data_IF_082073661206
#
_entry.id   IF_082073661206
#
_cell.length_a   1.000
_cell.length_b   1.000
_cell.length_c   1.000
_cell.angle_alpha   90.00
_cell.angle_beta   90.00
_cell.angle_gamma   90.00
#
_symmetry.space_group_name_H-M   'P 1'
#
loop_
_entity.id
_entity.type
_entity.pdbx_description
1 polymer ?
#
# COMPACT_ATOMS: atom_id res chain seq x y z
N UNK A 1 -18.17 -6.80 -12.12
CA UNK A 1 -17.19 -7.31 -12.53
C UNK A 1 -16.08 -6.52 -13.20
N UNK A 2 -14.56 -5.79 -12.23
CA UNK A 2 -14.04 -5.05 -12.61
C UNK A 2 -12.66 -6.14 -13.14
N UNK A 3 -11.71 -4.86 -13.81
CA UNK A 3 -10.62 -5.14 -14.91
C UNK A 3 -9.69 -6.09 -13.56
N UNK A 4 -9.49 -5.32 -12.69
CA UNK A 4 -8.35 -6.07 -11.20
C UNK A 4 -8.76 -7.27 -10.67
N UNK A 5 -10.39 -7.43 -10.95
CA UNK A 5 -11.03 -8.75 -9.89
C UNK A 5 -11.30 -9.97 -11.07
N UNK A 6 -11.06 -9.69 -12.56
CA UNK A 6 -10.85 -10.46 -13.55
C UNK A 6 -12.12 -10.34 -14.60
N UNK A 7 -12.55 -9.07 -14.24
CA UNK A 7 -13.77 -8.51 -15.57
C UNK A 7 -12.39 -8.27 -17.08
N UNK A 8 -13.27 -8.42 -18.25
CA UNK A 8 -12.70 -7.88 -19.19
C UNK A 8 -11.68 -8.86 -20.38
N UNK A 9 -11.44 -8.33 -21.75
CA UNK A 9 -10.86 -9.28 -22.70
C UNK A 9 -9.99 -10.30 -21.72
N UNK A 10 -9.36 -11.38 -22.06
CA UNK A 10 -7.79 -12.23 -21.94
C UNK A 10 -7.31 -12.09 -23.14
N UNK A 11 -5.87 -12.07 -22.46
CA UNK A 11 -4.75 -11.79 -23.64
C UNK A 11 -4.83 -13.04 -24.28
N UNK A 12 -4.99 -12.99 -25.64
CA UNK A 12 -5.02 -13.54 -27.11
C UNK A 12 -3.38 -15.24 -26.99
N UNK A 13 -2.76 -14.25 -26.46
CA UNK A 13 -1.48 -15.05 -26.57
C UNK A 13 -1.62 -16.58 -25.34
N UNK A 14 -1.50 -17.81 -26.03
CA UNK A 14 -1.69 -19.45 -25.73
C UNK A 14 -1.26 -19.12 -23.95
N UNK A 15 -2.04 -20.05 -23.10
CA UNK A 15 -1.73 -19.84 -21.66
C UNK A 15 -1.59 -18.52 -20.79
N UNK A 16 -2.21 -17.04 -21.48
CA UNK A 16 -1.88 -15.98 -20.78
C UNK A 16 -2.97 -15.41 -20.29
N UNK A 17 -3.34 -15.63 -18.99
CA UNK A 17 -4.53 -15.08 -17.78
C UNK A 17 -4.35 -13.51 -17.40
N UNK A 18 -3.38 -12.84 -18.12
CA UNK A 18 -3.54 -11.23 -18.54
C UNK A 18 -4.50 -10.99 -18.81
N UNK A 19 -5.08 -9.39 -18.36
CA UNK A 19 -5.81 -8.78 -18.55
C UNK A 19 -5.78 -8.17 -19.87
N UNK A 20 -6.13 -8.36 -21.01
CA UNK A 20 -6.00 -7.60 -22.78
C UNK A 20 -5.50 -5.88 -22.78
N UNK A 21 -4.78 -5.73 -23.09
CA UNK A 21 -4.92 -4.02 -23.30
C UNK A 21 -5.70 -3.42 -24.84
N UNK A 22 -4.60 -3.24 -25.66
CA UNK A 22 -4.53 -2.79 -27.21
C UNK A 22 -4.73 -4.80 -28.00
N UNK A 23 -5.14 -4.59 -29.42
CA UNK A 23 -4.84 -6.04 -29.99
C UNK A 23 -5.08 -7.68 -29.06
N UNK A 24 -5.98 -6.80 -28.67
CA UNK A 24 -6.22 -8.55 -27.72
C UNK A 24 -5.30 -9.05 -26.59
N UNK A 25 -4.16 -8.60 -26.42
CA UNK A 25 -2.56 -8.62 -25.98
C UNK A 25 -2.75 -7.84 -24.67
N UNK A 26 -1.94 -8.60 -23.77
CA UNK A 26 -1.40 -8.03 -22.22
C UNK A 26 0.14 -7.22 -22.54
N UNK A 27 -0.19 -5.98 -21.62
CA UNK A 27 1.49 -5.50 -21.67
C UNK A 27 2.37 -6.39 -22.18
N UNK A 28 2.63 -7.23 -21.50
CA UNK A 28 4.00 -8.29 -21.54
C UNK A 28 4.13 -8.89 -23.25
N UNK A 29 2.56 -9.32 -23.55
CA UNK A 29 3.02 -9.96 -24.98
C UNK A 29 2.20 -8.82 -26.37
N UNK A 30 2.45 -7.53 -26.08
CA UNK A 30 2.45 -6.54 -27.10
C UNK A 30 1.26 -5.80 -27.23
N UNK A 31 0.64 -5.74 -26.09
CA UNK A 31 -0.91 -4.92 -25.45
C UNK A 31 -0.21 -3.90 -24.99
N UNK A 32 0.23 -2.63 -26.27
CA UNK A 32 0.51 -1.10 -25.51
C UNK A 32 1.22 -0.84 -26.87
N UNK A 33 1.38 0.54 -27.03
CA UNK A 33 2.23 1.68 -27.86
C UNK A 33 3.82 0.73 -27.45
N UNK A 34 4.07 1.09 -28.67
CA UNK A 34 5.94 0.35 -29.08
C UNK A 34 6.69 1.68 -29.12
N UNK A 35 7.99 1.66 -28.78
CA UNK A 35 8.74 2.87 -29.02
C UNK A 35 8.52 2.52 -30.67
N UNK A 36 9.05 3.70 -31.19
CA UNK A 36 8.84 4.37 -32.65
C UNK A 36 10.22 4.01 -32.95
N UNK A 37 11.40 4.62 -32.41
CA UNK A 37 12.59 3.77 -32.55
C UNK A 37 12.91 2.86 -33.35
N UNK A 38 13.59 2.35 -34.67
CA UNK A 38 13.65 1.61 -35.52
C UNK A 38 14.16 0.40 -35.13
N UNK A 39 13.81 -0.76 -35.37
CA UNK A 39 14.13 -1.78 -34.28
C UNK A 39 13.51 -2.19 -33.13
N UNK A 40 13.33 -1.46 -32.39
CA UNK A 40 13.28 -1.07 -31.28
C UNK A 40 11.50 -1.69 -30.81
N UNK A 41 11.59 -2.99 -30.27
CA UNK A 41 10.49 -4.06 -29.65
C UNK A 41 10.09 -3.42 -28.06
N UNK A 42 10.71 -2.63 -27.25
CA UNK A 42 10.12 -2.30 -26.33
C UNK A 42 9.00 -1.10 -25.84
N UNK A 43 8.51 -1.42 -24.94
CA UNK A 43 7.14 -0.46 -24.59
C UNK A 43 7.29 0.93 -24.44
N UNK A 44 6.42 1.65 -25.12
CA UNK A 44 6.41 3.20 -25.10
C UNK A 44 6.30 3.41 -23.91
N UNK A 45 6.90 4.41 -22.86
CA UNK A 45 6.92 5.05 -21.91
C UNK A 45 6.19 6.67 -22.01
N UNK A 46 5.94 6.71 -23.40
CA UNK A 46 4.94 7.96 -23.67
C UNK A 46 5.52 9.14 -24.38
N UNK A 47 4.79 9.29 -25.95
CA UNK A 47 5.60 10.40 -26.82
C UNK A 47 6.42 9.25 -27.88
N UNK A 48 5.73 7.95 -27.55
CA UNK A 48 6.30 7.18 -28.82
C UNK A 48 7.83 6.74 -28.59
N UNK A 49 7.60 6.69 -27.12
CA UNK A 49 9.03 6.15 -27.48
C UNK A 49 9.78 5.03 -25.75
N UNK A 50 10.37 4.61 -26.09
CA UNK A 50 10.76 3.56 -24.63
C UNK A 50 11.93 4.51 -23.95
N UNK A 51 12.03 4.46 -22.71
CA UNK A 51 13.18 5.19 -22.12
C UNK A 51 14.31 5.54 -22.06
N UNK A 52 15.12 4.25 -22.64
CA UNK A 52 16.36 4.62 -23.63
C UNK A 52 16.14 5.28 -24.50
N UNK A 53 15.03 5.77 -25.71
CA UNK A 53 14.93 6.10 -26.43
C UNK A 53 14.34 7.74 -26.56
N UNK A 54 14.31 8.40 -25.37
CA UNK A 54 13.61 9.70 -24.88
C UNK A 54 12.02 9.90 -24.02
N UNK A 55 11.44 8.26 -24.51
CA UNK A 55 10.45 7.98 -23.45
C UNK A 55 10.05 8.33 -22.41
N UNK A 56 9.19 9.01 -22.28
CA UNK A 56 8.61 9.50 -20.53
C UNK A 56 8.67 10.60 -20.09
N UNK A 57 8.42 11.37 -19.28
CA UNK A 57 8.38 13.11 -18.52
C UNK A 57 9.89 12.91 -18.08
N UNK A 58 10.34 13.98 -18.87
CA UNK A 58 11.81 14.40 -17.87
C UNK A 58 11.85 15.30 -16.97
N UNK A 59 12.60 15.21 -16.08
CA UNK A 59 12.95 16.08 -15.05
C UNK A 59 12.83 17.95 -15.68
N UNK A 60 12.07 18.71 -14.75
CA UNK A 60 12.01 19.81 -15.62
C UNK A 60 13.12 21.10 -14.81
N UNK A 61 14.17 20.07 -14.58
CA UNK A 61 15.48 21.07 -14.01
C UNK A 61 16.31 21.40 -14.65
N UNK A 62 17.08 22.28 -14.96
CA UNK A 62 17.73 22.87 -16.18
C UNK A 62 19.21 21.67 -16.31
N UNK A 63 19.65 20.74 -18.05
CA UNK A 63 20.42 20.11 -18.09
C UNK A 63 20.27 18.74 -17.27
N UNK A 64 18.84 18.08 -16.42
CA UNK A 64 18.50 17.05 -16.45
C UNK A 64 18.10 16.05 -16.94
N UNK A 65 18.36 15.00 -17.16
CA UNK A 65 18.00 14.18 -18.24
C UNK A 65 17.64 13.29 -17.46
N UNK A 66 17.31 13.15 -16.55
CA UNK A 66 16.33 12.03 -15.56
C UNK A 66 15.02 11.98 -15.54
N UNK A 67 14.73 10.56 -15.61
CA UNK A 67 12.53 11.20 -15.32
C UNK A 67 12.41 11.13 -14.13
N UNK A 68 11.13 11.87 -14.35
CA UNK A 68 10.55 12.54 -13.30
C UNK A 68 9.86 11.58 -12.71
N UNK A 69 10.35 11.86 -11.20
CA UNK A 69 9.43 10.61 -10.22
C UNK A 69 7.60 11.34 -9.79
N UNK A 70 8.11 12.14 -9.34
CA UNK A 70 6.64 13.20 -9.25
C UNK A 70 6.93 14.67 -9.76
N UNK A 71 5.17 15.13 -10.28
CA UNK A 71 5.48 16.23 -10.82
C UNK A 71 5.86 16.57 -11.71
N UNK A 72 7.16 17.06 -12.00
CA UNK A 72 7.84 17.41 -12.84
C UNK A 72 9.17 17.01 -13.10
N UNK A 73 9.51 16.62 -11.30
CA UNK A 73 10.94 16.85 -11.49
C UNK A 73 11.39 15.04 -10.54
N UNK A 74 12.83 15.06 -10.71
CA UNK A 74 13.43 13.57 -10.46
C UNK A 74 13.31 14.00 -8.97
N UNK A 75 14.12 12.27 -8.81
CA UNK A 75 14.14 12.14 -7.05
C UNK A 75 15.47 13.24 -6.31
N UNK A 76 16.54 13.79 -7.01
CA UNK A 76 16.91 15.02 -6.98
C UNK A 76 16.66 16.12 -6.77
N UNK A 77 15.91 16.88 -7.64
CA UNK A 77 15.51 18.09 -7.67
C UNK A 77 13.48 18.11 -6.96
N UNK A 78 13.59 17.34 -6.37
CA UNK A 78 12.18 17.65 -5.64
C UNK A 78 11.11 16.42 -5.90
N UNK A 79 11.26 15.84 -6.62
CA UNK A 79 10.82 14.66 -7.03
C UNK A 79 10.50 13.25 -5.77
N UNK A 80 10.96 14.02 -4.95
CA UNK A 80 11.02 12.99 -3.52
C UNK A 80 10.12 13.72 -2.57
N UNK A 81 9.26 13.69 -2.11
CA UNK A 81 8.83 13.81 -0.14
C UNK A 81 9.34 13.76 0.70
N UNK A 82 9.42 13.93 1.78
CA UNK A 82 10.06 13.90 3.07
C UNK A 82 8.67 13.43 4.03
N UNK A 83 8.67 12.83 5.05
CA UNK A 83 7.76 12.98 6.28
C UNK A 83 7.33 14.43 6.26
N UNK A 84 6.27 14.72 7.29
CA UNK A 84 5.48 15.52 7.62
C UNK A 84 5.96 15.89 8.77
N UNK A 85 6.49 14.82 9.68
CA UNK A 85 6.56 14.90 11.21
C UNK A 85 7.87 16.10 11.28
N UNK A 86 7.89 17.32 11.99
CA UNK A 86 8.74 17.78 12.25
C UNK A 86 10.05 16.86 12.67
N UNK A 87 11.41 17.54 11.95
CA UNK A 87 12.87 17.01 12.48
C UNK A 87 12.94 15.75 11.91
N UNK A 88 11.83 14.61 10.98
CA UNK A 88 12.32 13.47 10.01
C UNK A 88 12.73 13.62 9.28
N UNK A 89 13.35 13.44 8.48
CA UNK A 89 14.68 13.42 7.15
C UNK A 89 13.86 12.09 6.44
N UNK A 90 13.13 11.62 6.87
CA UNK A 90 12.75 9.92 5.82
C UNK A 90 12.00 10.62 5.02
N UNK A 91 12.04 9.31 3.63
CA UNK A 91 11.04 10.19 3.06
C UNK A 91 9.56 9.27 3.12
N UNK A 92 8.31 10.28 2.61
CA UNK A 92 7.29 9.79 2.73
C UNK A 92 7.15 8.50 1.63
N UNK A 93 6.24 7.43 2.38
CA UNK A 93 6.04 6.08 1.85
C UNK A 93 4.60 5.94 1.43
N UNK A 94 4.08 7.26 1.47
CA UNK A 94 2.30 7.64 0.97
C UNK A 94 1.44 8.53 2.09
N UNK A 95 1.00 8.84 2.01
CA UNK A 95 0.43 10.22 2.93
C UNK A 95 1.03 10.90 3.61
N UNK A 96 1.95 11.33 3.40
CA UNK A 96 2.51 12.37 4.17
C UNK A 96 3.58 11.85 5.10
N UNK A 97 3.76 10.48 5.47
CA UNK A 97 4.44 9.82 6.63
C UNK A 97 5.54 9.11 5.95
N UNK A 98 6.30 9.17 6.91
CA UNK A 98 7.62 7.86 6.26
C UNK A 98 7.22 6.67 7.15
N UNK A 99 7.44 5.43 6.87
CA UNK A 99 7.23 3.85 6.99
C UNK A 99 6.95 3.97 9.04
N UNK A 100 7.83 4.48 9.10
CA UNK A 100 8.04 4.88 11.08
C UNK A 100 6.65 5.54 11.68
N UNK A 101 6.37 6.68 10.96
CA UNK A 101 5.51 7.94 11.48
C UNK A 101 3.57 7.44 10.81
N UNK A 102 3.70 6.31 9.74
CA UNK A 102 2.30 6.09 10.02
C UNK A 102 2.37 5.80 8.13
N UNK A 103 3.50 5.75 7.28
CA UNK A 103 3.45 6.25 6.17
C UNK A 103 3.34 4.63 5.28
N UNK A 104 2.60 4.80 3.98
CA UNK A 104 1.71 3.40 3.47
C UNK A 104 0.98 2.69 4.23
N UNK A 105 0.34 1.86 2.90
CA UNK A 105 -0.56 0.42 3.45
C UNK A 105 -0.56 -0.22 4.69
N UNK A 106 -1.55 -0.21 5.35
CA UNK A 106 -0.87 -1.27 6.70
C UNK A 106 -1.75 -2.68 6.24
N UNK A 107 -1.67 -3.66 7.31
CA UNK A 107 -1.83 -5.04 6.60
C UNK A 107 -3.51 -4.88 7.20
N UNK A 108 -4.61 -5.52 6.25
CA UNK A 108 -5.71 -5.60 7.12
C UNK A 108 -6.22 -6.47 7.66
N UNK A 109 -4.84 -7.28 8.56
CA UNK A 109 -5.41 -8.11 9.94
C UNK A 109 -6.20 -7.18 10.90
N UNK A 110 -7.08 -7.55 11.50
CA UNK A 110 -7.29 -6.34 12.80
C UNK A 110 -5.99 -6.70 13.93
N UNK A 111 -5.85 -5.56 14.07
CA UNK A 111 -4.71 -5.46 15.24
C UNK A 111 -2.85 -5.59 14.83
N UNK A 112 -3.00 -5.99 13.44
CA UNK A 112 -1.96 -5.46 12.67
C UNK A 112 -1.26 -4.28 12.19
N UNK A 113 -0.53 -3.97 12.59
CA UNK A 113 0.27 -2.52 12.34
C UNK A 113 1.51 -2.82 11.17
N UNK A 114 1.65 -3.94 11.03
CA UNK A 114 2.81 -4.29 9.73
C UNK A 114 2.28 -3.16 8.80
N UNK A 115 3.41 -2.97 8.05
CA UNK A 115 3.36 -2.85 6.82
C UNK A 115 2.81 -3.92 5.45
N UNK A 116 1.82 -3.30 4.58
CA UNK A 116 1.14 -4.14 3.74
C UNK A 116 2.40 -4.90 2.71
N UNK A 117 2.77 -5.97 1.96
CA UNK A 117 3.38 -6.05 0.99
C UNK A 117 2.31 -5.92 -0.88
N UNK A 118 1.62 -7.51 -0.67
CA UNK A 118 0.54 -7.68 -1.45
C UNK A 118 -0.76 -7.96 -0.85
N UNK A 119 -1.70 -7.65 -1.77
CA UNK A 119 -2.97 -8.31 -1.23
C UNK A 119 -3.57 -7.20 0.15
N UNK A 120 -2.92 -6.29 0.21
CA UNK A 120 -3.40 -6.04 1.81
C UNK A 120 -2.62 -6.62 2.35
N UNK A 121 -1.34 -7.36 2.89
CA UNK A 121 -1.45 -8.68 4.13
C UNK A 121 -0.08 -8.48 3.73
N UNK A 122 0.49 -8.05 5.70
CA UNK A 122 2.09 -8.16 5.61
C UNK A 122 2.49 -9.84 5.52
N UNK A 123 4.01 -9.55 5.58
CA UNK A 123 5.01 -10.75 5.50
C UNK A 123 4.65 -12.00 5.98
N UNK A 124 4.03 -12.09 7.16
CA UNK A 124 3.81 -12.91 8.27
C UNK A 124 2.67 -13.55 7.42
N UNK A 125 1.48 -12.45 7.86
CA UNK A 125 -0.37 -12.73 7.17
C UNK A 125 0.07 -13.64 5.53
N UNK A 126 0.88 -12.89 4.72
CA UNK A 126 0.48 -13.56 3.28
C UNK A 126 1.21 -14.71 2.93
N UNK A 127 2.02 -15.44 4.33
CA UNK A 127 2.57 -16.58 3.99
C UNK A 127 1.00 -17.51 4.89
N UNK A 128 0.72 -17.14 5.85
CA UNK A 128 -0.25 -17.86 6.41
C UNK A 128 -1.44 -17.89 5.53
N UNK A 129 -1.97 -16.94 4.57
CA UNK A 129 -2.51 -17.22 3.29
C UNK A 129 -2.47 -18.22 2.09
N UNK A 130 -1.32 -18.35 2.22
CA UNK A 130 -0.58 -19.05 1.13
C UNK A 130 -0.45 -20.79 1.69
N UNK A 131 -1.27 -20.96 2.92
CA UNK A 131 -1.00 -22.31 3.11
C UNK A 131 -2.65 -22.53 3.25
N UNK A 132 -3.31 -21.62 2.67
CA UNK A 132 -5.41 -22.32 3.27
C UNK A 132 -5.25 -22.65 1.66
N UNK A 133 -4.66 -22.92 0.65
CA UNK A 133 -4.59 -23.26 -0.67
C UNK A 133 -4.53 -23.83 -1.16
N UNK A 134 -3.45 -24.89 -0.84
CA UNK A 134 -2.54 -26.31 -0.90
C UNK A 134 -1.65 -26.56 0.13
N UNK A 135 -2.30 -28.02 0.78
CA UNK A 135 -1.68 -28.50 1.80
C UNK A 135 -2.56 -29.15 2.79
N UNK A 136 -2.64 -29.75 2.59
CA UNK A 136 -3.37 -31.20 3.55
C UNK A 136 -3.79 -30.71 4.98
N UNK A 137 -5.02 -30.59 5.15
CA UNK A 137 -5.68 -30.19 6.48
C UNK A 137 -5.13 -31.34 7.21
N UNK A 138 -4.31 -31.03 8.31
CA UNK A 138 -3.59 -32.04 9.14
C UNK A 138 -4.91 -31.61 10.47
N UNK A 139 -6.20 -31.91 10.19
CA UNK A 139 -6.87 -32.56 11.51
C UNK A 139 -6.37 -32.56 12.96
N UNK A 140 -6.18 -31.02 13.49
CA UNK A 140 -6.13 -31.17 14.71
C UNK A 140 -7.64 -32.01 15.55
N UNK A 141 -8.16 -32.63 15.31
CA UNK A 141 -9.10 -33.35 16.18
C UNK A 141 -8.56 -33.03 17.50
N UNK A 142 -9.20 -31.78 18.30
CA UNK A 142 -8.76 -31.52 19.62
C UNK A 142 -9.96 -31.52 20.18
N UNK A 143 -10.03 -32.32 21.34
CA UNK A 143 -11.80 -33.09 21.96
C UNK A 143 -12.23 -31.64 22.03
N UNK A 144 -13.60 -31.66 22.29
CA UNK A 144 -14.67 -31.16 23.36
C UNK A 144 -14.13 -31.40 24.56
N UNK A 145 -13.99 -29.95 25.13
CA UNK A 145 -13.82 -30.11 26.73
C UNK A 145 -14.35 -28.74 26.38
N UNK A 146 -15.57 -29.08 27.24
CA UNK A 146 -16.88 -28.01 27.79
C UNK A 146 -16.56 -27.48 28.90
N UNK A 147 -16.25 -26.39 28.99
CA UNK A 147 -15.86 -25.91 30.45
C UNK A 147 -17.31 -24.44 30.48
N UNK A 148 -18.02 -24.79 31.65
CA UNK A 148 -19.63 -24.50 31.55
C UNK A 148 -19.48 -22.58 32.16
N UNK A 149 -20.24 -22.18 31.76
CA UNK A 149 -20.59 -20.73 31.69
C UNK A 149 -21.19 -20.52 33.53
N UNK A 150 -20.25 -19.71 34.39
CA UNK A 150 -21.49 -20.30 35.33
C UNK A 150 -20.75 -18.09 35.70
N UNK A 151 -21.95 -17.07 36.00
CA UNK A 151 -21.63 -16.17 36.71
C UNK A 151 -21.34 -16.03 38.63
N UNK A 152 -20.87 -14.91 38.68
CA UNK A 152 -20.85 -14.26 39.80
C UNK A 152 -20.31 -12.68 40.11
N UNK A 153 -21.47 -11.87 40.70
CA UNK A 153 -20.88 -10.32 41.17
C UNK A 153 -19.89 -10.31 41.47
N UNK A 154 -19.50 -8.30 41.46
CA UNK A 154 -18.47 -8.40 42.68
C UNK A 154 -18.44 -7.06 42.22
N UNK A 155 -19.43 -5.80 42.91
CA UNK A 155 -19.20 -4.54 42.71
C UNK A 155 -18.22 -4.17 44.35
N UNK A 156 -17.44 -3.23 43.77
CA UNK A 156 -16.83 -2.59 45.26
C UNK A 156 -15.64 -1.48 44.79
N UNK A 157 -16.77 -0.54 45.46
CA UNK A 157 -16.78 0.54 45.68
C UNK A 157 -15.41 1.37 46.60
N UNK A 158 -15.23 2.44 46.36
CA UNK A 158 -14.26 3.26 47.60
C UNK A 158 -12.63 3.09 46.98
N UNK A 159 -12.38 4.53 47.03
CA UNK A 159 -12.65 5.95 47.41
C UNK A 159 -11.88 7.28 46.56
N UNK A 160 -12.45 8.01 46.57
CA UNK A 160 -12.16 9.18 46.77
C UNK A 160 -10.27 9.90 46.49
N UNK A 161 -9.97 11.18 45.45
CA UNK A 161 -8.90 11.69 45.84
C UNK A 161 -9.03 12.95 44.94
N UNK A 162 -9.73 14.02 44.81
CA UNK A 162 -9.77 15.34 44.35
C UNK A 162 -9.55 16.79 45.30
N UNK A 163 -8.78 17.02 45.98
CA UNK A 163 -8.13 18.63 46.46
C UNK A 163 -8.06 19.40 45.07
N UNK A 164 -9.08 20.38 45.53
CA UNK A 164 -8.48 21.77 45.08
C UNK A 164 -9.24 22.47 44.74
N UNK A 165 -9.56 23.36 45.50
CA UNK A 165 -10.00 25.09 46.31
C UNK A 165 -8.64 26.01 45.51
N UNK A 166 -9.23 27.10 45.41
CA UNK A 166 -10.49 27.69 45.33
C UNK A 166 -10.62 28.61 43.93
N UNK A 167 -11.64 29.00 43.51
CA UNK A 167 -11.77 29.73 42.77
C UNK A 167 -11.92 30.94 43.26
N UNK A 168 -11.47 31.85 42.25
CA UNK A 168 -11.29 34.10 42.22
C UNK A 168 -12.26 34.04 42.24
N UNK A 169 -13.22 34.53 41.90
CA UNK A 169 -14.03 35.36 41.25
C UNK A 169 -14.69 36.61 41.94
N UNK A 170 -14.32 37.75 41.15
CA UNK A 170 -14.79 39.13 41.48
C UNK A 170 -15.72 39.56 41.12
N UNK A 171 -16.05 40.96 41.72
CA UNK A 171 -17.47 41.64 40.65
C UNK A 171 -18.76 41.48 42.21
N UNK A 172 -19.62 42.10 43.10
CA UNK A 172 -19.98 43.87 43.18
C UNK A 172 -20.42 43.88 44.79
N UNK A 173 -20.27 45.30 44.76
CA UNK A 173 -20.35 46.47 45.12
C UNK A 173 -19.56 47.32 45.73
#
# INVERSE_FOLDING_TARGET
MCIKHGGGKRCKHPGCEKAAQTNSLCKAHGGGPRCLAPGCTKSSQGGGFCRAHGGGKRCAADGCNKGTQRGDYCALHGGSRFCEVPGCMRNDRGGGFCAHHGGGKRCSIANCNRSCRRNGLCSTHLRLLGQETGGKVATVTSPAISLPCHPTRGDLSLSLGILRLPTLYVVII
#
